data_IF_360920128376
#
_entry.id   IF_360920128376
#
_cell.length_a   1.000
_cell.length_b   1.000
_cell.length_c   1.000
_cell.angle_alpha   90.00
_cell.angle_beta   90.00
_cell.angle_gamma   90.00
#
_symmetry.space_group_name_H-M   'P 1'
#
loop_
_entity.id
_entity.type
_entity.pdbx_description
1 polymer ?
#
# COMPACT_ATOMS: atom_id res chain seq x y z
N UNK A 1 25.06 -2.96 14.29
CA UNK A 1 24.64 -2.64 13.41
C UNK A 1 23.85 -3.10 12.88
N UNK A 2 22.89 -2.65 13.27
CA UNK A 2 21.33 -2.98 12.82
C UNK A 2 20.71 -2.99 11.67
N UNK A 3 20.53 -3.49 10.68
CA UNK A 3 20.32 -3.47 9.16
C UNK A 3 19.40 -2.86 8.68
N UNK A 4 18.72 -1.81 9.77
CA UNK A 4 17.87 -0.82 9.46
C UNK A 4 17.58 0.30 8.85
N UNK A 5 19.16 0.80 8.84
CA UNK A 5 19.14 2.48 8.08
C UNK A 5 19.25 2.37 6.61
N UNK A 6 18.27 2.04 5.75
CA UNK A 6 18.15 2.48 4.53
C UNK A 6 17.86 3.88 4.38
N UNK A 7 19.22 4.18 4.02
CA UNK A 7 19.64 5.80 3.30
C UNK A 7 18.96 6.31 2.69
N UNK A 8 18.23 5.69 1.72
CA UNK A 8 17.63 6.60 0.47
C UNK A 8 16.52 7.51 0.76
N UNK A 9 16.17 8.36 0.28
CA UNK A 9 14.78 9.22 0.38
C UNK A 9 13.97 8.59 -0.01
N UNK A 10 12.79 8.17 1.31
CA UNK A 10 11.27 7.54 1.40
C UNK A 10 10.17 8.66 1.23
N UNK A 11 10.28 8.81 -0.52
CA UNK A 11 9.48 9.83 -0.60
C UNK A 11 7.71 9.31 -0.37
N UNK A 12 6.88 10.32 0.42
CA UNK A 12 5.58 9.87 0.69
C UNK A 12 4.72 9.92 -0.99
N UNK A 13 4.33 8.12 -0.82
CA UNK A 13 3.01 8.17 -1.79
C UNK A 13 2.06 9.68 -2.28
N UNK A 14 2.25 9.95 -3.22
CA UNK A 14 1.26 11.44 -3.76
C UNK A 14 -0.26 10.43 -3.80
N UNK A 15 -0.37 9.26 -3.90
CA UNK A 15 -1.67 8.66 -5.14
C UNK A 15 -2.58 8.50 -3.14
N UNK A 16 -1.86 7.60 -2.26
CA UNK A 16 -2.62 7.35 -1.57
C UNK A 16 -2.21 8.48 -0.39
N UNK A 17 -0.91 9.77 -0.13
CA UNK A 17 -0.78 10.59 0.65
C UNK A 17 -0.41 9.95 2.05
N UNK A 18 0.27 8.69 2.54
CA UNK A 18 0.90 7.81 2.82
C UNK A 18 0.66 6.73 3.72
N UNK A 19 -1.13 6.99 3.06
CA UNK A 19 -1.80 5.78 4.48
C UNK A 19 -1.65 4.54 3.60
N UNK A 20 -0.77 4.21 2.92
CA UNK A 20 -0.89 2.41 2.13
C UNK A 20 -1.51 2.23 1.70
N UNK A 21 -2.72 2.69 1.56
CA UNK A 21 -4.58 1.99 1.35
C UNK A 21 -5.21 2.78 0.41
N UNK A 22 -5.77 2.40 -0.59
CA UNK A 22 -6.62 2.93 -1.25
C UNK A 22 -8.01 2.06 -1.65
N UNK A 23 -9.44 3.20 -1.26
CA UNK A 23 -10.66 2.74 -1.58
C UNK A 23 -11.29 2.55 -2.62
N UNK A 24 -11.43 1.30 -2.84
CA UNK A 24 -12.44 1.14 -4.24
C UNK A 24 -13.20 -0.06 -4.21
N UNK A 25 -14.42 0.31 -5.20
CA UNK A 25 -15.58 -0.80 -5.30
C UNK A 25 -15.20 -2.40 -4.90
N UNK A 26 -15.40 -3.20 -4.18
CA UNK A 26 -15.18 -4.74 -3.75
C UNK A 26 -16.97 -5.39 -3.80
N UNK A 27 -17.00 -6.36 -4.88
CA UNK A 27 -18.08 -7.06 -4.73
C UNK A 27 -18.53 -8.16 -3.22
N UNK A 28 -19.20 -7.36 -2.65
CA UNK A 28 -19.55 -8.49 -1.86
C UNK A 28 -20.79 -9.51 -1.66
N UNK A 29 -20.51 -10.66 -1.99
CA UNK A 29 -21.59 -11.82 -2.72
C UNK A 29 -22.25 -12.81 -1.13
N UNK A 30 -23.38 -12.15 -1.00
CA UNK A 30 -23.97 -12.69 0.34
C UNK A 30 -24.65 -13.71 -0.38
N UNK A 31 -24.32 -15.06 0.61
CA UNK A 31 -25.59 -16.19 -0.14
C UNK A 31 -26.77 -16.41 -0.48
N UNK A 32 -27.20 -15.22 -0.20
CA UNK A 32 -28.62 -14.66 -1.45
C UNK A 32 -28.17 -15.04 -2.61
N UNK A 33 -26.76 -14.66 -2.96
CA UNK A 33 -26.72 -14.87 -4.83
C UNK A 33 -26.48 -13.22 -4.93
N UNK A 34 -27.20 -12.35 -4.43
CA UNK A 34 -26.92 -10.77 -5.13
C UNK A 34 -25.81 -10.10 -4.68
N UNK A 35 -24.94 -9.53 -5.31
CA UNK A 35 -23.92 -9.10 -5.41
C UNK A 35 -24.21 -7.55 -5.33
N UNK A 36 -23.45 -7.24 -3.94
CA UNK A 36 -23.75 -5.76 -4.30
C UNK A 36 -21.84 -4.92 -3.77
N UNK A 37 -21.88 -3.79 -4.22
CA UNK A 37 -20.55 -2.80 -4.50
C UNK A 37 -20.59 -2.14 -3.06
N UNK A 38 -19.04 -2.90 -2.20
CA UNK A 38 -19.23 -1.77 -1.23
C UNK A 38 -17.45 -1.56 -1.27
N UNK A 39 -17.57 -0.04 -0.79
CA UNK A 39 -16.54 0.36 -0.81
C UNK A 39 -15.91 -0.07 0.91
N UNK A 40 -14.06 -0.91 0.31
CA UNK A 40 -13.00 -1.25 0.53
C UNK A 40 -11.69 -1.04 0.81
N UNK A 41 -11.07 -1.07 1.53
CA UNK A 41 -9.55 -0.75 1.67
C UNK A 41 -8.42 -1.86 0.85
N UNK A 42 -8.02 -1.46 -0.10
CA UNK A 42 -6.98 -1.94 -0.92
C UNK A 42 -5.83 -1.67 -0.53
N UNK A 43 -4.63 -2.26 -0.88
CA UNK A 43 -2.79 -1.63 -0.72
C UNK A 43 -3.26 -0.92 -1.75
N UNK A 44 -2.55 0.21 -1.39
CA UNK A 44 -2.43 1.30 -2.84
C UNK A 44 -1.52 0.43 -3.38
N UNK A 45 -2.03 0.35 -5.27
CA UNK A 45 -1.74 -0.14 -6.39
C UNK A 45 -0.37 0.69 -6.77
N UNK A 46 -0.04 1.97 -6.41
CA UNK A 46 0.93 3.03 -6.60
C UNK A 46 2.14 2.80 -5.84
N UNK A 47 2.02 2.36 -4.51
CA UNK A 47 3.17 2.22 -3.38
C UNK A 47 3.44 0.43 -3.32
N UNK A 48 2.36 0.07 -4.00
CA UNK A 48 2.08 -1.55 -3.52
C UNK A 48 1.90 -1.84 -1.80
N UNK A 49 0.93 -1.30 -1.11
CA UNK A 49 0.95 -1.06 0.22
C UNK A 49 2.20 -0.32 1.24
N UNK A 50 3.17 0.29 1.05
CA UNK A 50 4.00 0.91 1.49
C UNK A 50 3.93 2.67 2.39
N UNK A 51 2.48 2.93 1.19
CA UNK A 51 2.88 4.41 1.89
C UNK A 51 3.57 5.24 1.57
N UNK A 52 4.93 4.67 0.67
CA UNK A 52 6.25 5.41 -0.05
C UNK A 52 6.83 5.09 -0.88
N UNK A 53 7.97 5.52 -1.89
CA UNK A 53 8.89 5.15 -2.86
C UNK A 53 10.40 5.28 -2.15
N UNK A 54 10.83 3.73 -1.93
CA UNK A 54 12.56 3.97 -1.70
C UNK A 54 12.89 3.72 -3.00
N UNK A 55 14.08 4.99 -2.97
CA UNK A 55 14.69 5.17 -4.53
C UNK A 55 16.34 4.64 -4.05
N UNK A 56 16.34 4.02 -2.78
CA UNK A 56 17.38 3.60 -2.44
C UNK A 56 18.11 2.10 -3.55
N UNK A 57 19.47 1.42 -3.90
CA UNK A 57 19.96 0.94 -4.26
C UNK A 57 20.87 0.24 -3.92
N UNK A 58 20.57 -1.25 -3.06
CA UNK A 58 19.45 -2.01 -3.07
C UNK A 58 18.02 -1.07 -2.18
N UNK A 59 17.12 -1.89 -2.58
CA UNK A 59 15.90 -0.99 -1.95
C UNK A 59 16.19 -1.74 -0.72
N UNK A 60 15.54 -1.29 0.52
CA UNK A 60 15.12 -1.90 1.28
C UNK A 60 14.65 -3.13 1.66
N UNK A 61 15.53 -3.89 2.49
CA UNK A 61 14.93 -5.33 2.34
C UNK A 61 15.01 -5.80 4.19
N UNK A 62 13.77 -5.96 4.91
CA UNK A 62 12.52 -5.54 4.45
C UNK A 62 12.15 -4.35 4.39
N UNK A 63 10.77 -3.86 3.19
CA UNK A 63 10.26 -2.65 3.32
C UNK A 63 10.03 -2.20 4.51
N UNK A 64 10.40 -0.86 5.38
CA UNK A 64 9.83 -0.15 5.94
C UNK A 64 8.42 -0.10 6.42
N UNK A 65 7.65 0.24 7.60
CA UNK A 65 5.92 0.29 7.60
C UNK A 65 5.83 1.71 8.36
#
# INVERSE_FOLDING_TARGET
MTSDDCAGPHRQCQACSGQAVEFRETLYLPGSGRAHGVAAPHDCWHCKGLGYYCHAEPRCTPPHS
#
